data_IF_356972250279
#
_entry.id   IF_356972250279
#
_cell.length_a   1.000
_cell.length_b   1.000
_cell.length_c   1.000
_cell.angle_alpha   90.00
_cell.angle_beta   90.00
_cell.angle_gamma   90.00
#
_symmetry.space_group_name_H-M   'P 1'
#
loop_
_entity.id
_entity.type
_entity.pdbx_description
1 polymer ?
#
# COMPACT_ATOMS: atom_id res chain seq x y z
N UNK A 1 9.03 1.73 15.76
CA UNK A 1 9.44 0.72 14.58
C UNK A 1 10.40 0.24 13.76
N UNK A 2 11.07 -0.75 13.62
CA UNK A 2 12.05 -1.27 13.16
C UNK A 2 12.34 -0.16 12.18
N UNK A 3 13.67 0.07 11.50
CA UNK A 3 14.18 0.46 10.71
C UNK A 3 13.98 0.60 9.34
N UNK A 4 14.12 -1.28 9.12
CA UNK A 4 13.47 -2.09 7.77
C UNK A 4 12.27 -1.50 7.26
N UNK A 5 11.24 -1.96 8.97
CA UNK A 5 9.74 -1.31 8.50
C UNK A 5 9.98 -0.20 8.03
N UNK A 6 10.25 1.02 8.98
CA UNK A 6 10.13 2.13 8.62
C UNK A 6 10.63 3.18 7.26
N UNK A 7 11.58 2.23 6.59
CA UNK A 7 12.14 2.67 5.39
C UNK A 7 11.40 2.16 4.35
N UNK A 8 10.70 0.88 4.82
CA UNK A 8 9.33 0.63 3.53
C UNK A 8 8.43 1.39 3.87
N UNK A 9 7.85 1.75 5.15
CA UNK A 9 6.89 2.62 5.02
C UNK A 9 6.82 3.96 4.49
N UNK A 10 8.11 4.52 4.48
CA UNK A 10 8.67 5.93 3.87
C UNK A 10 8.64 5.49 2.48
N UNK A 11 9.32 4.55 1.71
CA UNK A 11 9.05 4.60 0.40
C UNK A 11 7.55 4.27 -0.27
N UNK A 12 6.94 3.67 0.42
CA UNK A 12 5.24 3.57 0.48
C UNK A 12 4.49 4.91 0.04
N UNK A 13 4.96 5.60 1.85
CA UNK A 13 4.46 6.81 1.58
C UNK A 13 4.88 7.56 0.32
N UNK A 14 5.95 7.67 -0.14
CA UNK A 14 5.89 8.58 -1.59
C UNK A 14 5.65 8.34 -2.04
N UNK A 15 5.27 7.06 -2.78
CA UNK A 15 4.62 6.60 -4.23
C UNK A 15 2.98 7.19 -3.74
N UNK A 16 2.39 6.70 -2.89
CA UNK A 16 1.21 7.07 -1.94
C UNK A 16 1.05 8.48 -2.50
N UNK A 17 1.52 9.67 -2.09
CA UNK A 17 2.03 10.78 -1.87
C UNK A 17 1.78 11.24 -3.27
N UNK A 18 2.93 10.72 -3.83
CA UNK A 18 2.80 10.85 -5.74
C UNK A 18 1.65 10.69 -6.12
N UNK A 19 1.40 9.68 -5.87
CA UNK A 19 -0.45 9.06 -6.94
C UNK A 19 -1.27 9.87 -6.41
N UNK A 20 -1.81 10.04 -5.40
CA UNK A 20 -2.50 11.26 -4.71
C UNK A 20 -2.74 12.34 -5.43
N UNK A 21 -1.33 13.13 -5.10
CA UNK A 21 -1.35 14.57 -5.44
C UNK A 21 -1.62 14.69 -7.20
N UNK A 22 -1.35 13.70 -7.77
CA UNK A 22 -1.26 13.78 -9.34
C UNK A 22 -2.73 12.99 -9.58
N UNK A 23 -3.45 12.40 -9.14
CA UNK A 23 -5.20 12.11 -9.17
C UNK A 23 -5.88 13.24 -8.56
N UNK A 24 -5.42 13.94 -7.47
CA UNK A 24 -5.89 15.09 -6.92
C UNK A 24 -5.98 16.76 -8.11
N UNK A 25 -4.49 17.10 -8.49
CA UNK A 25 -4.69 17.64 -9.82
C UNK A 25 -5.14 17.57 -10.79
N UNK A 26 -5.92 16.56 -11.29
CA UNK A 26 -6.72 15.84 -12.32
C UNK A 26 -8.33 15.87 -11.68
N UNK A 27 -8.53 16.29 -10.82
CA UNK A 27 -10.04 16.92 -10.24
C UNK A 27 -10.23 15.61 -9.61
N UNK A 28 -9.79 14.31 -9.14
CA UNK A 28 -10.02 13.63 -7.99
C UNK A 28 -10.37 13.79 -6.62
N UNK A 29 -11.24 13.75 -5.73
CA UNK A 29 -11.50 14.04 -4.31
C UNK A 29 -11.08 13.28 -3.63
N UNK A 30 -9.34 13.39 -3.04
CA UNK A 30 -8.77 12.38 -2.74
C UNK A 30 -7.91 13.54 -1.43
N UNK A 31 -7.37 12.99 -0.47
CA UNK A 31 -6.66 13.43 0.56
C UNK A 31 -5.51 13.18 0.53
N UNK A 32 -4.41 13.63 0.22
CA UNK A 32 -2.70 13.40 -0.03
C UNK A 32 -2.31 13.56 1.38
N UNK A 33 -2.65 14.21 3.23
CA UNK A 33 -2.21 13.67 4.54
C UNK A 33 -2.90 12.32 4.66
N UNK A 34 -4.38 12.05 4.40
CA UNK A 34 -4.90 10.66 4.58
C UNK A 34 -3.94 9.73 3.87
N UNK A 35 -4.08 9.66 3.09
CA UNK A 35 -2.91 8.44 2.11
C UNK A 35 -1.67 8.68 2.75
N UNK A 36 -0.74 9.75 2.78
CA UNK A 36 0.54 9.39 3.42
C UNK A 36 0.55 8.70 4.44
N UNK A 37 -0.49 9.42 5.37
CA UNK A 37 -0.05 9.11 6.97
C UNK A 37 -0.71 7.45 6.92
N UNK A 38 -1.58 7.09 6.30
CA UNK A 38 -2.49 5.68 6.27
C UNK A 38 -1.02 4.43 5.13
N UNK A 39 -0.64 5.16 4.67
CA UNK A 39 1.19 4.52 4.11
C UNK A 39 1.77 4.26 5.06
N UNK A 40 2.61 5.64 5.70
CA UNK A 40 3.31 5.52 6.84
C UNK A 40 2.76 4.53 7.85
N UNK A 41 1.97 4.09 8.16
CA UNK A 41 1.16 3.53 9.14
C UNK A 41 0.92 2.12 9.06
N UNK A 42 0.76 1.70 7.75
CA UNK A 42 0.07 0.48 7.04
C UNK A 42 0.60 -0.41 7.93
N UNK A 43 1.66 -0.66 8.13
CA UNK A 43 2.68 -1.75 8.61
C UNK A 43 2.79 -1.68 10.45
N UNK A 44 2.14 -0.61 10.89
CA UNK A 44 2.44 -0.51 12.57
C UNK A 44 1.71 -1.89 13.85
N UNK A 45 1.20 -2.37 13.04
CA UNK A 45 0.74 -3.62 13.66
C UNK A 45 1.94 -4.64 13.28
N UNK A 46 2.60 -5.18 12.65
CA UNK A 46 3.65 -5.87 12.45
C UNK A 46 4.13 -6.33 13.25
N UNK A 47 5.10 -5.69 14.22
CA UNK A 47 5.78 -6.21 15.02
C UNK A 47 4.66 -7.06 16.23
N UNK A 48 3.40 -6.07 16.46
CA UNK A 48 3.29 -6.14 17.45
C UNK A 48 2.73 -8.23 17.10
N UNK A 49 1.89 -8.55 16.09
CA UNK A 49 1.88 -9.83 15.30
C UNK A 49 3.01 -10.67 15.46
N UNK A 50 3.99 -9.98 15.13
CA UNK A 50 5.23 -11.13 15.10
C UNK A 50 5.44 -11.64 16.54
N UNK A 51 5.17 -11.12 17.84
CA UNK A 51 5.67 -11.41 18.87
C UNK A 51 4.61 -11.71 19.18
N UNK A 52 2.94 -11.17 19.31
CA UNK A 52 1.65 -12.52 19.89
C UNK A 52 0.70 -13.30 19.25
N UNK A 53 1.35 -12.85 17.49
CA UNK A 53 0.34 -13.75 16.45
C UNK A 53 -1.01 -12.67 16.29
N UNK A 54 -1.31 -13.15 15.03
CA UNK A 54 -2.67 -12.60 14.58
C UNK A 54 -2.74 -11.81 13.47
N UNK A 55 -3.63 -11.23 13.00
CA UNK A 55 -3.45 -10.01 11.66
C UNK A 55 -2.89 -9.21 11.68
N UNK A 56 -2.09 -8.70 11.75
CA UNK A 56 -1.26 -7.34 11.70
C UNK A 56 -1.85 -6.15 10.75
N UNK A 57 -2.89 -6.30 10.06
CA UNK A 57 -3.72 -5.50 9.52
C UNK A 57 -4.54 -5.04 10.48
N UNK A 58 -5.61 -6.13 11.37
CA UNK A 58 -6.65 -5.91 12.47
C UNK A 58 -5.78 -5.23 13.37
N UNK A 59 -4.38 -5.89 13.84
CA UNK A 59 -3.86 -5.18 15.10
C UNK A 59 -3.45 -3.68 14.72
N UNK A 60 -2.82 -3.86 13.55
CA UNK A 60 -2.69 -2.14 12.85
C UNK A 60 -4.32 -1.02 13.25
N UNK A 61 -5.07 -1.08 12.88
CA UNK A 61 -6.38 -0.92 13.06
C UNK A 61 -6.46 -0.32 14.14
N UNK A 62 -6.32 -1.28 15.35
CA UNK A 62 -7.06 -1.39 16.69
C UNK A 62 -5.93 -0.01 17.43
N UNK A 63 -4.48 0.11 17.06
CA UNK A 63 -3.58 0.78 17.42
C UNK A 63 -4.30 2.06 16.81
N UNK A 64 -4.27 2.50 15.64
CA UNK A 64 -4.73 3.88 14.95
C UNK A 64 -5.96 4.15 15.58
N UNK A 65 -6.53 3.45 16.19
CA UNK A 65 -8.31 3.84 16.77
C UNK A 65 -8.49 4.35 17.98
N UNK A 66 -7.14 3.51 18.97
CA UNK A 66 -6.48 3.79 20.47
C UNK A 66 -5.99 4.84 20.09
N UNK A 67 -5.11 5.49 19.31
CA UNK A 67 -4.68 6.88 18.85
C UNK A 67 -5.22 7.75 18.41
N UNK A 68 -7.12 7.35 18.12
CA UNK A 68 -7.65 8.42 17.49
C UNK A 68 -7.23 8.80 16.60
N UNK A 69 -6.87 8.03 15.79
CA UNK A 69 -6.47 8.15 13.67
C UNK A 69 -7.41 7.43 13.22
N UNK A 70 -9.06 7.23 13.25
CA UNK A 70 -9.84 6.71 12.89
C UNK A 70 -9.89 6.51 11.07
N UNK A 71 -9.67 7.71 10.94
CA UNK A 71 -9.38 8.24 9.32
C UNK A 71 -8.47 7.31 8.56
N UNK A 72 -7.67 6.94 9.16
CA UNK A 72 -6.16 5.76 9.09
C UNK A 72 -6.62 4.71 9.21
N UNK A 73 -7.41 3.80 10.17
CA UNK A 73 -7.57 2.74 10.76
C UNK A 73 -8.11 1.76 9.42
N UNK A 74 -9.08 2.63 8.76
CA UNK A 74 -9.31 1.62 7.69
C UNK A 74 -8.33 1.48 6.47
N UNK A 75 -7.68 2.39 6.45
CA UNK A 75 -6.52 2.27 4.95
C UNK A 75 -5.27 1.25 5.64
N UNK A 76 -5.15 1.57 7.07
CA UNK A 76 -4.18 0.25 7.28
C UNK A 76 -4.85 -1.40 7.37
N UNK A 77 -6.31 -1.83 7.65
CA UNK A 77 -6.90 -2.81 7.66
C UNK A 77 -6.68 -2.99 6.97
N UNK A 78 -7.26 -2.55 5.42
CA UNK A 78 -7.18 -3.18 4.00
C UNK A 78 -5.46 -3.02 3.07
N UNK A 79 -4.34 -2.69 3.72
CA UNK A 79 -3.68 -2.54 2.49
C UNK A 79 -2.77 -4.08 2.54
N UNK A 80 -2.95 -4.80 2.28
CA UNK A 80 -2.43 -6.22 2.20
C UNK A 80 -3.66 -6.93 1.29
N UNK A 81 -5.02 -6.71 0.86
CA UNK A 81 -6.19 -7.47 0.43
C UNK A 81 -7.16 -6.49 0.45
N UNK A 82 -7.07 -5.73 -0.75
CA UNK A 82 -8.30 -4.89 -1.49
C UNK A 82 -9.61 -5.92 -1.48
N UNK A 83 -10.33 -5.71 -0.75
CA UNK A 83 -12.00 -6.77 -0.54
C UNK A 83 -12.84 -6.00 -1.80
N UNK A 84 -12.28 -6.54 -3.36
CA UNK A 84 -13.61 -5.98 -3.92
C UNK A 84 -14.52 -6.28 -4.31
N UNK A 85 -15.71 -6.64 -3.48
CA UNK A 85 -16.64 -7.35 -4.05
C UNK A 85 -17.28 -6.31 -5.06
N UNK A 86 -17.34 -5.34 -5.42
CA UNK A 86 -17.46 -4.37 -6.04
C UNK A 86 -16.11 -3.38 -6.33
N UNK A 87 -15.64 -2.64 -7.35
CA UNK A 87 -14.47 -1.80 -7.45
C UNK A 87 -15.25 -0.55 -7.20
N UNK A 88 -15.40 0.31 -6.18
CA UNK A 88 -15.94 1.29 -6.30
C UNK A 88 -15.66 2.67 -7.59
N UNK A 89 -16.80 3.43 -7.54
CA UNK A 89 -16.53 4.10 -9.00
C UNK A 89 -16.08 5.14 -8.99
N UNK A 90 -15.53 5.54 -7.73
CA UNK A 90 -14.27 6.36 -7.19
C UNK A 90 -13.07 5.89 -6.82
N UNK A 91 -11.83 6.58 -7.19
CA UNK A 91 -10.59 5.78 -6.40
C UNK A 91 -10.73 6.46 -4.79
N UNK A 92 -9.71 5.48 -4.41
CA UNK A 92 -9.86 5.74 -2.83
C UNK A 92 -8.22 5.85 -2.52
N UNK A 93 -8.23 6.35 -0.95
CA UNK A 93 -6.63 6.23 -0.44
C UNK A 93 -6.11 4.82 -0.32
N UNK A 94 -7.16 4.18 0.10
CA UNK A 94 -6.85 2.43 0.32
C UNK A 94 -6.64 1.93 -0.65
N UNK A 95 -7.05 2.22 -2.01
CA UNK A 95 -6.61 1.53 -3.05
C UNK A 95 -5.07 2.04 -3.50
N UNK A 96 -4.86 3.91 -3.39
CA UNK A 96 -3.59 3.98 -3.37
C UNK A 96 -2.39 3.26 -2.70
N UNK A 97 -2.72 3.26 -1.49
CA UNK A 97 -1.81 2.75 -0.41
C UNK A 97 -1.87 1.47 -0.41
N UNK A 98 -2.88 0.28 -0.77
CA UNK A 98 -2.82 -0.91 -1.37
C UNK A 98 -1.89 -1.20 -2.50
N UNK A 99 -1.91 -0.09 -3.59
CA UNK A 99 -1.19 -0.65 -4.42
C UNK A 99 0.35 -0.39 -4.22
N UNK A 100 0.39 1.29 -3.94
CA UNK A 100 1.59 1.37 -3.59
C UNK A 100 2.48 0.45 -2.69
N UNK A 101 2.00 -0.28 -1.40
CA UNK A 101 2.44 -0.96 -0.67
C UNK A 101 3.36 -2.64 -1.53
N UNK A 102 2.21 -2.64 -3.10
CA UNK A 102 3.08 -3.44 -3.86
C UNK A 102 3.63 -3.58 -4.85
N UNK A 103 4.04 -2.19 -4.57
CA UNK A 103 5.60 -1.34 -5.73
C UNK A 103 6.68 -1.11 -4.55
N UNK A 104 6.77 -1.81 -3.41
CA UNK A 104 7.92 -1.38 -2.65
C UNK A 104 8.40 -2.66 -2.29
N UNK A 105 9.79 -3.62 -2.49
CA UNK A 105 10.63 -4.67 -1.87
C UNK A 105 11.42 -4.51 -1.02
N UNK A 106 11.64 -4.43 0.40
CA UNK A 106 12.10 -3.70 1.13
C UNK A 106 11.59 -2.23 1.03
N UNK A 107 12.74 -1.49 0.48
CA UNK A 107 12.91 0.14 0.44
C UNK A 107 12.86 0.61 -0.64
N UNK A 108 12.86 -0.53 -1.95
CA UNK A 108 13.13 -0.20 -3.38
C UNK A 108 11.95 -0.65 -3.91
N UNK A 109 11.35 0.69 -4.98
CA UNK A 109 10.34 0.71 -6.25
C UNK A 109 10.71 -0.64 -7.00
N UNK A 110 10.16 -1.43 -7.18
CA UNK A 110 10.10 -2.51 -8.31
C UNK A 110 8.73 -2.88 -9.07
N UNK A 111 8.59 -3.46 -10.22
CA UNK A 111 7.71 -3.81 -10.52
C UNK A 111 6.77 -5.04 -9.74
N UNK A 112 5.57 -5.18 -10.24
CA UNK A 112 4.58 -5.69 -9.44
C UNK A 112 4.75 -7.11 -9.52
N UNK A 113 5.65 -7.90 -10.69
CA UNK A 113 5.68 -9.17 -10.83
C UNK A 113 6.91 -9.26 -10.63
N UNK A 114 8.04 -8.66 -9.74
CA UNK A 114 9.31 -8.54 -9.38
C UNK A 114 8.43 -8.88 -7.19
N UNK A 115 7.70 -8.21 -7.56
CA UNK A 115 6.84 -7.90 -5.75
C UNK A 115 6.25 -9.13 -5.90
N UNK A 116 5.32 -9.83 -6.96
CA UNK A 116 5.00 -11.49 -6.58
C UNK A 116 5.70 -12.11 -6.45
N UNK A 117 6.34 -12.40 -7.42
CA UNK A 117 7.97 -13.06 -6.81
C UNK A 117 8.25 -13.84 -5.58
N UNK A 118 8.84 -12.56 -4.85
CA UNK A 118 9.18 -12.21 -4.11
C UNK A 118 8.05 -12.85 -2.77
N UNK A 119 6.89 -12.57 -3.21
CA UNK A 119 6.09 -12.71 -1.71
C UNK A 119 5.88 -13.69 -1.86
N UNK A 120 5.49 -14.81 -3.18
CA UNK A 120 5.32 -15.99 -3.30
C UNK A 120 6.85 -16.86 -2.63
N UNK A 121 8.05 -16.29 -3.04
CA UNK A 121 8.90 -17.33 -2.54
C UNK A 121 8.86 -16.87 -1.09
N UNK A 122 8.59 -16.12 0.09
CA UNK A 122 8.70 -15.75 0.93
C UNK A 122 7.63 -16.09 2.26
N UNK A 123 5.95 -15.95 1.61
CA UNK A 123 4.96 -16.92 1.91
C UNK A 123 4.50 -18.00 1.71
N UNK A 124 4.77 -17.90 0.23
CA UNK A 124 3.92 -19.36 -0.97
C UNK A 124 4.90 -20.37 -0.27
N UNK A 125 5.66 -20.95 -0.50
CA UNK A 125 6.68 -21.81 0.12
C UNK A 125 6.09 -23.24 -0.56
N UNK A 126 5.76 -24.40 0.42
CA UNK A 126 5.11 -25.54 0.00
C UNK A 126 3.70 -25.49 0.46
N UNK A 127 3.06 -24.26 -0.06
CA UNK A 127 1.14 -24.18 -0.16
C UNK A 127 0.64 -23.96 -1.11
N UNK A 128 0.26 -24.94 -1.98
CA UNK A 128 0.00 -24.25 -3.08
C UNK A 128 -1.68 -23.22 -3.27
N UNK A 129 -2.44 -23.21 -2.08
CA UNK A 129 -3.59 -22.63 -2.01
C UNK A 129 -3.02 -21.22 -1.51
N UNK A 130 -1.87 -20.70 -0.71
CA UNK A 130 -1.40 -19.92 -0.88
C UNK A 130 -0.98 -19.09 -1.20
N UNK A 131 -0.07 -20.11 -1.99
CA UNK A 131 0.09 -19.28 -3.62
C UNK A 131 -0.98 -18.86 -4.31
N UNK A 132 -2.02 -19.69 -5.01
CA UNK A 132 -3.05 -18.92 -5.68
C UNK A 132 -3.49 -17.54 -5.11
N UNK A 133 -3.88 -18.00 -3.59
CA UNK A 133 -4.61 -16.60 -2.74
C UNK A 133 -3.58 -15.01 -3.22
N UNK A 134 -1.96 -15.17 -2.95
CA UNK A 134 -1.01 -14.52 -3.40
C UNK A 134 -1.17 -13.70 -4.92
N UNK A 135 -1.71 -15.01 -5.92
CA UNK A 135 -1.62 -14.30 -7.81
C UNK A 135 -3.04 -13.92 -7.78
N UNK A 136 -4.29 -14.21 -6.83
CA UNK A 136 -5.53 -13.87 -7.10
C UNK A 136 -5.47 -12.27 -6.67
N UNK A 137 -4.39 -12.20 -5.48
CA UNK A 137 -4.29 -10.64 -5.04
C UNK A 137 -3.97 -9.50 -5.85
N UNK A 138 -2.57 -10.10 -6.33
CA UNK A 138 -1.69 -9.56 -7.53
C UNK A 138 -2.35 -9.38 -8.63
N UNK A 139 -3.32 -10.19 -8.95
CA UNK A 139 -4.75 -9.59 -10.19
C UNK A 139 -5.04 -8.72 -9.98
N UNK A 140 -5.51 -8.55 -8.74
CA UNK A 140 -6.78 -7.74 -8.16
C UNK A 140 -5.65 -6.02 -8.51
N UNK A 141 -4.43 -6.35 -7.57
CA UNK A 141 -3.61 -5.05 -7.91
C UNK A 141 -2.91 -4.24 -9.26
N UNK A 142 -2.90 -5.57 -10.34
CA UNK A 142 -3.07 -5.37 -11.44
C UNK A 142 -3.95 -4.43 -11.95
N UNK A 143 -5.29 -4.48 -11.94
CA UNK A 143 -6.88 -3.98 -12.17
C UNK A 143 -7.04 -2.55 -11.43
N UNK A 144 -6.24 -2.38 -10.27
CA UNK A 144 -5.82 -1.18 -9.79
C UNK A 144 -5.04 0.18 -10.08
N UNK A 145 -3.90 -1.09 -10.61
CA UNK A 145 -3.00 -0.16 -11.66
C UNK A 145 -3.77 0.39 -12.74
N UNK A 146 -4.14 -0.33 -13.49
CA UNK A 146 -4.44 0.24 -14.80
C UNK A 146 -5.97 1.34 -14.45
N UNK A 147 -6.58 0.81 -13.39
CA UNK A 147 -7.34 2.18 -12.61
C UNK A 147 -7.16 3.24 -12.14
N UNK A 148 -5.77 3.07 -11.21
CA UNK A 148 -4.69 4.60 -11.01
C UNK A 148 -4.17 5.16 -11.79
N UNK A 149 -3.66 5.10 -13.16
CA UNK A 149 -2.95 5.22 -14.24
C UNK A 149 -3.97 5.42 -15.41
N UNK A 150 -4.77 4.94 -15.66
CA UNK A 150 -5.60 5.75 -16.74
C UNK A 150 -6.05 7.09 -16.46
N UNK A 151 -6.15 8.15 -15.51
CA UNK A 151 -5.94 9.37 -15.56
C UNK A 151 -4.51 9.92 -15.64
N UNK A 152 -3.88 9.36 -15.39
CA UNK A 152 -2.47 10.00 -15.24
C UNK A 152 -1.27 9.91 -16.30
N UNK A 153 -0.91 10.94 -16.71
CA UNK A 153 0.08 11.46 -17.49
C UNK A 153 1.43 10.87 -17.29
N UNK A 154 1.40 9.62 -17.01
CA UNK A 154 2.33 9.13 -16.94
C UNK A 154 2.37 8.01 -16.17
N UNK A 155 3.19 6.81 -16.69
CA UNK A 155 2.74 4.91 -16.40
C UNK A 155 3.57 4.71 -15.48
N UNK A 156 2.92 3.12 -14.62
CA UNK A 156 4.06 2.63 -13.61
C UNK A 156 5.52 2.84 -13.39
N UNK A 157 6.08 2.60 -15.05
CA UNK A 157 7.10 2.59 -15.08
C UNK A 157 8.15 3.99 -14.48
N UNK A 158 7.38 4.98 -14.51
CA UNK A 158 8.02 6.20 -14.22
C UNK A 158 7.91 6.11 -12.79
N UNK A 159 7.22 5.51 -11.53
CA UNK A 159 7.17 5.71 -10.25
C UNK A 159 8.66 5.89 -9.42
N UNK A 160 9.36 5.08 -10.16
CA UNK A 160 10.48 4.86 -9.67
C UNK A 160 11.18 5.97 -9.87
N UNK A 161 11.54 6.75 -10.68
CA UNK A 161 12.23 8.30 -10.80
C UNK A 161 10.98 9.41 -10.20
N UNK A 162 9.93 9.07 -10.19
CA UNK A 162 8.89 10.19 -9.48
C UNK A 162 9.15 10.23 -8.43
N UNK A 163 9.18 9.00 -7.31
CA UNK A 163 8.97 8.71 -6.10
C UNK A 163 10.25 9.33 -5.44
N UNK A 164 11.62 9.56 -6.06
CA UNK A 164 12.40 9.49 -5.57
C UNK A 164 12.75 10.96 -4.99
N UNK A 165 12.25 11.82 -5.81
CA UNK A 165 11.72 13.25 -5.47
C UNK A 165 10.93 13.73 -4.92
N UNK A 166 10.10 12.66 -4.38
CA UNK A 166 8.94 12.90 -3.41
C UNK A 166 9.61 13.25 -2.19
N UNK A 167 9.19 14.24 -1.34
CA UNK A 167 9.46 14.74 0.31
C UNK A 167 8.33 14.74 1.26
N UNK A 168 8.60 13.78 2.09
CA UNK A 168 7.34 13.73 3.07
C UNK A 168 7.57 14.80 4.01
N UNK A 169 6.47 15.41 4.46
CA UNK A 169 6.31 16.33 5.60
C UNK A 169 6.45 15.64 6.97
N UNK A 170 7.78 15.74 7.20
CA UNK A 170 8.19 14.48 8.56
C UNK A 170 8.65 15.94 9.73
N UNK A 171 8.87 16.86 9.12
CA UNK A 171 9.61 17.94 10.07
C UNK A 171 8.50 18.39 11.59
#
# INVERSE_FOLDING_TARGET
>A
MPEHIMNHSVMVAKIARLLTRSLESGGYVLSVERATAGALLHDIGKISALKAGGDHCELGRMICLEEHCDEIAEIVSRHVRFAATAIPETISEEEIVYYSDKRVKHDQVVPLEERLDYIIERYGRNNDKIKELIRANFSMCRVVEERLFNPLSFGPDAISSLAAGETLPLD
#
